data_IF_604750070080
#
_entry.id   IF_604750070080
#
_cell.length_a   1.000
_cell.length_b   1.000
_cell.length_c   1.000
_cell.angle_alpha   90.00
_cell.angle_beta   90.00
_cell.angle_gamma   90.00
#
_symmetry.space_group_name_H-M   'P 1'
#
loop_
_entity.id
_entity.type
_entity.pdbx_description
1 polymer ?
#
# COMPACT_ATOMS: atom_id res chain seq x y z
N UNK A 1 14.81 -31.95 -10.31
CA UNK A 1 13.66 -31.58 -9.17
C UNK A 1 14.13 -30.30 -8.59
N UNK A 2 15.22 -29.77 -8.01
CA UNK A 2 15.45 -28.92 -7.06
C UNK A 2 15.58 -27.63 -7.77
N UNK A 3 15.75 -27.64 -9.47
CA UNK A 3 15.46 -26.47 -10.08
C UNK A 3 14.06 -26.19 -10.16
N UNK A 4 13.12 -26.85 -10.32
CA UNK A 4 11.48 -26.61 -10.41
C UNK A 4 11.29 -26.32 -9.17
N UNK A 5 11.69 -26.13 -8.24
CA UNK A 5 11.28 -26.31 -6.85
C UNK A 5 12.07 -24.14 -6.51
N UNK A 6 13.32 -24.17 -7.12
CA UNK A 6 14.29 -23.35 -7.11
C UNK A 6 13.11 -22.09 -7.68
N UNK A 7 12.88 -22.43 -9.21
CA UNK A 7 11.97 -21.61 -10.11
C UNK A 7 10.49 -21.29 -9.05
N UNK A 8 10.16 -22.07 -8.58
CA UNK A 8 8.72 -22.03 -8.02
C UNK A 8 8.74 -20.70 -6.73
N UNK A 9 9.59 -20.61 -6.08
CA UNK A 9 10.10 -20.12 -4.83
C UNK A 9 10.73 -18.96 -5.53
N UNK A 10 11.31 -18.54 -6.31
CA UNK A 10 11.82 -17.36 -6.95
C UNK A 10 10.65 -16.42 -7.16
N UNK A 11 9.53 -17.27 -7.95
CA UNK A 11 8.35 -16.79 -8.19
C UNK A 11 7.38 -16.44 -7.54
N UNK A 12 7.35 -16.76 -6.18
CA UNK A 12 6.43 -16.60 -5.06
C UNK A 12 7.04 -15.46 -4.85
N UNK A 13 8.38 -15.18 -4.15
CA UNK A 13 9.06 -13.90 -4.22
C UNK A 13 8.66 -12.75 -5.05
N UNK A 14 8.49 -12.96 -6.39
CA UNK A 14 8.46 -11.89 -7.63
C UNK A 14 7.36 -11.38 -6.89
N UNK A 15 6.14 -12.08 -7.43
CA UNK A 15 4.55 -11.63 -6.78
C UNK A 15 4.40 -10.65 -6.00
N UNK A 16 5.21 -11.60 -4.53
CA UNK A 16 4.94 -11.41 -3.32
C UNK A 16 5.65 -9.62 -3.50
N UNK A 17 7.22 -9.21 -4.08
CA UNK A 17 7.50 -7.85 -4.51
C UNK A 17 6.62 -7.11 -5.10
N UNK A 18 5.90 -7.57 -6.30
CA UNK A 18 4.82 -6.88 -6.93
C UNK A 18 3.64 -6.18 -5.93
N UNK A 19 3.15 -7.03 -5.45
CA UNK A 19 2.00 -6.90 -4.71
C UNK A 19 2.16 -6.33 -3.57
N UNK A 20 3.81 -6.18 -2.71
CA UNK A 20 4.07 -5.21 -1.63
C UNK A 20 4.29 -3.50 -2.31
N UNK A 21 4.97 -3.82 -3.83
CA UNK A 21 4.72 -2.45 -4.71
C UNK A 21 3.67 -1.81 -4.66
N UNK A 22 2.47 -2.61 -4.58
CA UNK A 22 1.11 -2.23 -5.13
C UNK A 22 0.69 -1.58 -3.79
N UNK A 23 0.45 -1.87 -2.27
CA UNK A 23 0.46 -1.28 -1.24
C UNK A 23 1.00 -0.29 -0.86
N UNK A 24 2.26 -0.64 -0.82
CA UNK A 24 3.31 0.96 -0.34
C UNK A 24 3.69 1.65 -1.27
N UNK A 25 3.99 1.78 -2.57
CA UNK A 25 4.40 2.88 -3.73
C UNK A 25 3.52 3.80 -3.84
N UNK A 26 2.12 3.50 -3.85
CA UNK A 26 1.35 4.86 -3.86
C UNK A 26 1.17 5.56 -2.36
N UNK A 27 1.40 4.99 -1.46
CA UNK A 27 1.52 5.62 -0.25
C UNK A 27 2.57 6.75 0.58
N UNK A 28 3.94 6.04 -0.69
CA UNK A 28 5.57 6.20 -0.96
C UNK A 28 5.61 7.36 -1.59
N UNK A 29 4.63 7.20 -2.17
CA UNK A 29 4.54 8.39 -3.55
C UNK A 29 3.48 9.45 -2.75
N UNK A 30 2.79 9.64 -2.63
CA UNK A 30 1.60 10.33 -1.50
C UNK A 30 2.64 11.19 -0.43
N UNK A 31 3.54 10.52 0.32
CA UNK A 31 4.44 10.72 1.08
C UNK A 31 5.38 11.74 0.63
N UNK A 32 6.23 11.43 -0.17
CA UNK A 32 6.71 12.46 -1.13
C UNK A 32 6.22 14.19 -1.83
N UNK A 33 5.15 13.47 -2.23
CA UNK A 33 4.42 14.74 -2.98
C UNK A 33 4.06 15.46 -2.00
N UNK A 34 3.76 15.33 -0.86
CA UNK A 34 2.83 16.07 0.17
C UNK A 34 4.51 16.53 1.25
N UNK A 35 5.05 15.84 1.43
CA UNK A 35 6.56 16.45 1.83
C UNK A 35 7.24 17.62 1.22
N UNK A 36 6.55 17.59 0.04
CA UNK A 36 7.04 19.04 -1.35
C UNK A 36 5.97 20.00 -1.03
N UNK A 37 5.01 19.97 -0.76
CA UNK A 37 3.73 20.82 -0.18
C UNK A 37 4.78 21.65 1.56
N UNK A 38 5.27 21.00 1.92
CA UNK A 38 5.70 21.45 3.28
C UNK A 38 6.82 22.55 3.24
N UNK A 39 7.20 23.80 3.46
CA UNK A 39 7.53 24.83 3.10
C UNK A 39 9.01 24.13 4.30
N UNK A 40 9.23 23.76 5.40
CA UNK A 40 10.00 23.68 6.38
C UNK A 40 11.02 22.20 6.38
N UNK A 41 12.09 22.48 5.58
CA UNK A 41 13.01 21.41 5.80
C UNK A 41 13.71 21.04 6.67
N UNK A 42 13.85 21.60 8.29
CA UNK A 42 14.11 21.80 9.33
C UNK A 42 14.02 19.99 10.37
N UNK A 43 13.01 19.60 9.77
CA UNK A 43 12.38 18.45 11.20
C UNK A 43 13.24 17.17 10.39
N UNK A 44 14.03 16.29 11.64
CA UNK A 44 14.32 14.74 11.57
C UNK A 44 13.18 13.93 12.24
N UNK A 45 12.18 14.81 12.00
CA UNK A 45 10.40 14.28 13.30
C UNK A 45 9.75 14.11 11.73
N UNK A 46 9.38 13.18 11.55
CA UNK A 46 9.63 11.79 11.93
C UNK A 46 8.76 10.93 11.15
N UNK A 47 9.98 9.80 10.22
CA UNK A 47 9.14 8.71 9.06
C UNK A 47 8.15 8.00 9.33
N UNK A 48 7.96 8.34 10.82
CA UNK A 48 6.61 6.88 11.64
C UNK A 48 5.56 6.53 10.85
N UNK A 49 5.01 7.40 10.39
CA UNK A 49 3.74 7.33 9.38
C UNK A 49 4.48 6.28 8.20
N UNK A 50 4.94 6.72 7.48
CA UNK A 50 6.03 5.96 6.50
C UNK A 50 6.18 5.38 6.97
N UNK A 51 7.14 4.65 7.77
CA UNK A 51 7.68 3.30 8.12
C UNK A 51 6.49 2.48 8.75
N UNK A 52 5.39 3.33 9.62
CA UNK A 52 4.52 1.82 9.51
C UNK A 52 4.01 1.52 8.74
N UNK A 53 3.38 2.26 7.57
CA UNK A 53 3.11 1.95 6.55
C UNK A 53 3.98 0.88 5.66
N UNK A 54 5.13 0.71 5.54
CA UNK A 54 5.80 0.14 5.10
C UNK A 54 6.08 -1.20 5.93
N UNK A 55 6.14 -1.67 7.23
CA UNK A 55 5.86 -2.99 7.98
C UNK A 55 4.06 -3.36 7.83
N UNK A 56 3.68 -2.64 7.81
CA UNK A 56 2.00 -2.95 6.88
C UNK A 56 1.61 -3.02 5.85
N UNK A 57 2.35 -2.74 5.16
CA UNK A 57 2.41 -2.79 3.96
C UNK A 57 3.30 -4.97 3.54
N UNK A 58 4.56 -5.10 4.34
CA UNK A 58 4.81 -6.29 3.79
C UNK A 58 4.15 -7.17 4.77
N UNK A 59 3.43 -6.97 6.34
CA UNK A 59 2.44 -7.68 6.31
C UNK A 59 1.26 -8.36 5.76
N UNK A 60 0.52 -7.00 5.41
CA UNK A 60 -0.63 -7.31 4.28
C UNK A 60 0.01 -8.08 2.64
N UNK A 61 1.09 -8.25 2.43
CA UNK A 61 1.90 -8.79 0.79
C UNK A 61 1.80 -10.23 1.57
N UNK A 62 2.44 -10.66 2.61
CA UNK A 62 2.70 -11.94 3.26
C UNK A 62 1.34 -12.38 3.60
N UNK A 63 0.42 -11.83 4.10
CA UNK A 63 -0.73 -12.43 4.58
C UNK A 63 -1.67 -12.40 3.03
N UNK A 64 -1.90 -11.90 2.19
CA UNK A 64 -2.33 -11.95 1.23
C UNK A 64 -1.59 -13.16 0.04
N UNK A 65 -0.36 -13.57 -0.14
CA UNK A 65 -0.04 -14.62 -0.33
C UNK A 65 0.16 -15.72 0.06
N UNK A 66 0.01 -15.84 1.31
CA UNK A 66 -0.68 -17.39 1.92
C UNK A 66 -1.69 -17.29 1.82
N UNK A 67 -2.83 -16.61 1.86
CA UNK A 67 -4.09 -16.87 1.71
C UNK A 67 -4.80 -17.65 0.35
N UNK A 68 -3.55 -16.31 -0.98
CA UNK A 68 -3.93 -16.99 -2.10
C UNK A 68 -4.10 -18.39 -2.54
N UNK A 69 -3.19 -19.24 -2.04
CA UNK A 69 -3.39 -20.73 -2.90
C UNK A 69 -5.09 -21.33 -2.00
N UNK A 70 -5.75 -21.01 -1.36
CA UNK A 70 -6.92 -21.57 -0.64
C UNK A 70 -7.98 -20.88 -1.37
N UNK A 71 -7.59 -19.37 -1.45
CA UNK A 71 -9.11 -18.23 -2.09
C UNK A 71 -8.66 -17.95 -2.90
N UNK A 72 -8.02 -18.32 -3.56
CA UNK A 72 -7.72 -17.01 -4.78
C UNK A 72 -8.54 -16.94 -5.88
N UNK A 73 -10.15 -17.82 -6.06
CA UNK A 73 -10.58 -18.21 -6.84
C UNK A 73 -11.89 -17.61 -6.34
N UNK A 74 -12.19 -17.05 -4.82
CA UNK A 74 -13.15 -17.07 -4.13
C UNK A 74 -13.11 -15.09 -4.34
N UNK A 75 -14.57 -14.80 -5.02
CA UNK A 75 -14.87 -13.15 -5.58
C UNK A 75 -14.97 -12.83 -4.00
N UNK A 76 -15.11 -13.23 -2.89
CA UNK A 76 -15.15 -12.03 -1.58
C UNK A 76 -13.98 -12.10 -1.01
N UNK A 77 -13.10 -13.23 -1.46
CA UNK A 77 -11.30 -12.70 -0.73
C UNK A 77 -10.89 -11.43 -1.50
N UNK A 78 -11.02 -11.49 -3.30
CA UNK A 78 -10.95 -10.64 -3.63
C UNK A 78 -11.38 -9.09 -2.77
N UNK A 79 -12.84 -8.83 -3.04
CA UNK A 79 -13.55 -7.71 -2.45
C UNK A 79 -12.55 -7.44 -0.81
N UNK A 80 -12.38 -8.28 -0.15
CA UNK A 80 -12.22 -8.10 1.15
C UNK A 80 -10.54 -7.66 1.19
N UNK A 81 -9.34 -8.11 0.04
CA UNK A 81 -8.14 -7.35 0.33
C UNK A 81 -8.25 -5.88 -0.95
N UNK A 82 -9.27 -5.43 -1.71
CA UNK A 82 -9.39 -4.96 -2.21
C UNK A 82 -10.13 -3.39 -0.48
N UNK A 83 -11.15 -3.76 0.21
CA UNK A 83 -11.32 -3.36 1.38
C UNK A 83 -10.29 -2.88 1.94
N UNK A 84 -9.67 -3.67 2.46
CA UNK A 84 -8.07 -3.76 3.16
C UNK A 84 -7.23 -2.52 2.86
N UNK A 85 -7.30 -3.03 1.69
CA UNK A 85 -6.54 -2.03 0.65
C UNK A 85 -6.21 -0.49 1.19
N UNK A 86 -8.43 -0.33 0.62
CA UNK A 86 -8.59 1.08 0.76
C UNK A 86 -8.78 1.84 2.10
N UNK A 87 -8.82 0.68 3.21
CA UNK A 87 -8.70 1.18 4.71
C UNK A 87 -7.18 1.44 4.90
N UNK A 88 -6.52 0.87 4.51
CA UNK A 88 -4.66 0.84 4.75
C UNK A 88 -4.10 1.89 4.15
N UNK A 89 -4.79 2.28 2.71
CA UNK A 89 -4.34 3.63 2.04
C UNK A 89 -4.31 4.78 3.14
N UNK A 90 -6.10 4.96 3.11
CA UNK A 90 -6.66 6.07 3.99
C UNK A 90 -5.72 6.29 5.38
N UNK A 91 -6.11 5.03 5.87
CA UNK A 91 -5.34 4.91 7.53
C UNK A 91 -3.55 5.82 7.39
N UNK A 92 -3.08 5.38 6.29
CA UNK A 92 -1.87 5.79 6.13
C UNK A 92 -1.51 7.16 6.04
N UNK A 93 -2.28 7.18 5.06
CA UNK A 93 -2.45 9.29 4.25
C UNK A 93 -2.73 9.92 5.39
N UNK A 94 -3.97 9.59 6.66
CA UNK A 94 -4.06 10.47 7.81
C UNK A 94 -3.44 10.06 8.80
N UNK A 95 -2.81 9.00 9.04
CA UNK A 95 -1.73 9.33 9.64
C UNK A 95 -0.38 9.52 9.33
N UNK A 96 -0.07 10.00 8.29
CA UNK A 96 1.35 10.87 7.78
C UNK A 96 0.71 12.66 8.00
N UNK A 97 -0.52 13.00 7.68
CA UNK A 97 -0.94 14.00 7.81
C UNK A 97 -0.96 14.48 9.33
N UNK A 98 -1.57 13.32 10.09
CA UNK A 98 -1.21 14.03 11.74
C UNK A 98 -0.02 13.65 12.09
N UNK A 99 0.64 13.12 12.01
CA UNK A 99 2.39 13.19 12.20
C UNK A 99 2.79 14.44 11.50
N UNK A 100 2.70 15.15 10.98
CA UNK A 100 2.96 16.42 10.56
C UNK A 100 2.47 17.69 11.37
N UNK A 101 0.84 17.03 11.28
CA UNK A 101 0.00 18.02 12.18
C UNK A 101 0.97 17.99 14.04
N UNK A 102 1.44 17.13 14.27
CA UNK A 102 1.75 16.83 15.64
C UNK A 102 2.93 18.01 15.59
N UNK A 103 3.89 17.53 14.53
CA UNK A 103 5.37 18.41 14.76
C UNK A 103 5.70 19.16 14.32
N UNK A 104 4.50 20.25 13.59
CA UNK A 104 5.15 21.58 12.51
C UNK A 104 3.72 22.19 13.16
N UNK A 105 2.66 22.17 13.96
CA UNK A 105 1.99 23.27 14.80
C UNK A 105 0.87 23.90 13.25
N UNK A 106 0.74 23.21 12.68
CA UNK A 106 -0.15 23.21 11.09
C UNK A 106 -1.56 23.10 12.12
N UNK A 107 -2.36 24.29 11.35
CA UNK A 107 -3.92 24.67 11.90
C UNK A 107 -4.83 23.58 11.31
N UNK A 108 -4.59 22.34 10.45
CA UNK A 108 -5.98 21.25 10.01
C UNK A 108 -6.10 20.67 11.13
N UNK A 109 -7.63 20.85 10.89
CA UNK A 109 -8.31 19.76 11.59
C UNK A 109 -8.44 18.62 11.19
N UNK A 110 -8.34 17.75 11.58
CA UNK A 110 -8.66 16.57 11.56
C UNK A 110 -9.46 16.34 10.70
N UNK A 111 -10.31 16.96 10.51
CA UNK A 111 -11.81 16.53 9.23
C UNK A 111 -11.04 17.08 7.78
N UNK A 112 -10.35 18.40 8.03
CA UNK A 112 -9.60 18.73 6.46
C UNK A 112 -8.63 18.08 5.91
N UNK A 113 -7.54 16.77 6.55
CA UNK A 113 -7.09 16.45 6.17
C UNK A 113 -7.17 15.17 5.14
N UNK A 114 -8.20 14.94 5.12
CA UNK A 114 -9.07 13.83 3.95
C UNK A 114 -9.69 14.77 2.99
N UNK A 115 -10.44 15.43 2.70
CA UNK A 115 -10.83 16.76 2.04
C UNK A 115 -9.72 17.15 1.18
N UNK A 116 -8.66 17.81 1.96
CA UNK A 116 -7.58 18.58 1.01
C UNK A 116 -6.38 18.17 1.04
N UNK A 117 -5.96 17.09 1.60
CA UNK A 117 -5.09 16.09 1.71
C UNK A 117 -5.21 15.18 0.30
N UNK A 118 -6.09 13.80 1.33
CA UNK A 118 -5.96 12.48 0.19
C UNK A 118 -7.15 12.82 -0.89
N UNK A 119 -8.48 13.28 -0.51
CA UNK A 119 -8.79 13.39 -1.94
C UNK A 119 -8.53 13.83 -2.85
N UNK A 120 -7.50 15.11 -2.65
CA UNK A 120 -6.67 15.62 -4.01
C UNK A 120 -5.82 14.59 -4.72
N UNK A 121 -5.13 13.69 -4.32
CA UNK A 121 -4.22 12.82 -4.36
C UNK A 121 -5.25 11.33 -4.54
N UNK A 122 -6.31 11.61 -5.55
CA UNK A 122 -7.28 10.38 -5.62
C UNK A 122 -6.39 9.27 -6.68
N UNK A 123 -5.89 10.13 -7.45
CA UNK A 123 -4.75 9.25 -8.57
C UNK A 123 -3.84 8.31 -7.78
N UNK A 124 -3.50 8.48 -6.60
CA UNK A 124 -2.57 7.72 -5.95
C UNK A 124 -3.13 5.95 -5.89
N UNK A 125 -4.75 6.33 -4.93
CA UNK A 125 -5.35 5.18 -4.63
C UNK A 125 -5.80 4.40 -5.79
N UNK A 126 -6.21 5.10 -6.93
CA UNK A 126 -6.10 4.20 -8.55
C UNK A 126 -5.54 3.70 -8.42
N UNK A 127 -3.96 4.32 -8.52
CA UNK A 127 -2.55 3.03 -9.26
C UNK A 127 -2.39 1.45 -8.29
N UNK A 128 -2.82 2.12 -7.21
CA UNK A 128 -3.16 0.71 -6.22
C UNK A 128 -3.73 -0.11 -6.27
N UNK A 129 -5.20 0.58 -6.71
CA UNK A 129 -5.76 -0.44 -6.98
C UNK A 129 -6.16 -1.18 -8.52
N UNK A 130 -5.30 -0.74 -9.33
CA UNK A 130 -4.84 -0.95 -10.37
C UNK A 130 -3.80 -2.11 -10.45
N UNK A 131 -2.81 -2.03 -9.71
CA UNK A 131 -1.66 -2.86 -9.05
C UNK A 131 -2.26 -3.77 -8.29
N UNK A 132 -3.38 -3.72 -7.48
CA UNK A 132 -4.15 -5.25 -7.57
C UNK A 132 -4.59 -5.95 -8.55
N UNK A 133 -5.49 -5.26 -9.55
CA UNK A 133 -5.96 -5.66 -10.40
C UNK A 133 -5.07 -5.95 -11.04
N UNK A 134 -4.00 -6.07 -11.55
CA UNK A 134 -2.94 -6.71 -12.34
C UNK A 134 -2.48 -7.40 -11.58
N UNK A 135 -2.08 -7.39 -10.37
CA UNK A 135 -1.56 -8.33 -9.39
C UNK A 135 -2.42 -10.02 -9.76
N UNK A 136 -3.90 -9.67 -9.37
CA UNK A 136 -4.58 -10.70 -9.04
C UNK A 136 -4.95 -10.98 -10.94
N UNK A 137 -4.78 -10.69 -12.39
CA UNK A 137 -4.90 -11.18 -13.66
C UNK A 137 -2.99 -11.68 -13.58
N UNK A 138 -2.61 -11.26 -13.23
CA UNK A 138 -1.07 -12.12 -13.07
C UNK A 138 -0.83 -13.81 -12.50
N UNK A 139 -1.54 -13.46 -11.50
CA UNK A 139 -2.26 -15.12 -10.52
C UNK A 139 -3.24 -15.75 -11.20
N UNK A 140 -3.84 -15.26 -11.84
CA UNK A 140 -5.18 -15.84 -12.34
C UNK A 140 -4.34 -16.92 -14.08
N UNK A 141 -3.78 -15.84 -14.56
CA UNK A 141 -2.97 -16.65 -15.59
C UNK A 141 -2.18 -17.81 -15.20
N UNK A 142 -1.69 -17.59 -14.04
CA UNK A 142 -0.63 -18.43 -13.48
C UNK A 142 -1.11 -19.70 -12.88
N UNK A 143 -2.47 -19.48 -12.17
CA UNK A 143 -3.17 -20.48 -11.48
C UNK A 143 -4.11 -21.21 -12.52
N UNK A 144 -4.13 -20.80 -13.77
CA UNK A 144 -4.83 -21.42 -14.60
C UNK A 144 -4.23 -22.98 -15.69
N UNK A 145 -2.85 -23.16 -14.75
CA UNK A 145 -2.07 -24.86 -15.01
C UNK A 145 -2.74 -25.40 -13.56
#
# INVERSE_FOLDING_TARGET
MKDKLLMIRAFYIFVGVLLWGTYFLPIHSFYKIFRLQITDLGGFYNDAGIQLGFIISIFLTIVSIWLSPKYFKNKIYKIIIIAVYMLFYIATCIGIGWDHRANFGTTWLYSEIFPELIKSHWYFYVIGLLGLYFNYKFQELLFKK
#
